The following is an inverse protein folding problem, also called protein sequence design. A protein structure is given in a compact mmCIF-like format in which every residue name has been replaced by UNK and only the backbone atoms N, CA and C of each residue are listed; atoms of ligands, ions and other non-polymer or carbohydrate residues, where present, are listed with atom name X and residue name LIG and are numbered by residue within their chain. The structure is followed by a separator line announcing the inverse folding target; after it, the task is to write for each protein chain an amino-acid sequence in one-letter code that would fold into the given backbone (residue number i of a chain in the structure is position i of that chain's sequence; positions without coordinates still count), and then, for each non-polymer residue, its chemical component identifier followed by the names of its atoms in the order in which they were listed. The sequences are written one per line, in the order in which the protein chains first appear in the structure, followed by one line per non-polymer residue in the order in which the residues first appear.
data_IF_964305476073
#
_entry.id   IF_964305476073
#
_cell.length_a   1.000
_cell.length_b   1.000
_cell.length_c   1.000
_cell.angle_alpha   90.00
_cell.angle_beta   90.00
_cell.angle_gamma   90.00
#
_symmetry.space_group_name_H-M   'P 1'
#
loop_
_entity.id
_entity.type
_entity.pdbx_description
1 polymer ?
#
# COMPACT_ATOMS: atom_id res chain seq x y z
N UNK A 1 2.07 9.95 -5.54
CA UNK A 1 1.54 9.70 -4.04
C UNK A 1 1.77 7.71 -4.30
N UNK A 2 0.89 7.32 -5.87
CA UNK A 2 1.39 6.10 -5.83
C UNK A 2 2.60 5.03 -6.02
N UNK A 3 3.49 6.20 -7.12
CA UNK A 3 5.32 5.61 -7.16
C UNK A 3 5.72 5.72 -5.66
N UNK A 4 5.35 6.71 -4.82
CA UNK A 4 6.45 6.83 -3.44
C UNK A 4 5.78 5.71 -2.67
N UNK A 5 4.68 5.08 -2.64
CA UNK A 5 4.14 4.16 -2.23
C UNK A 5 4.90 2.36 -2.79
N UNK A 6 4.97 2.37 -4.36
CA UNK A 6 6.21 1.57 -4.44
C UNK A 6 7.37 0.78 -3.65
N UNK A 7 8.00 1.68 -2.98
CA UNK A 7 9.26 1.04 -2.54
C UNK A 7 8.69 0.43 -0.88
N UNK A 8 7.78 1.18 -0.73
CA UNK A 8 7.37 0.32 0.72
C UNK A 8 6.38 -0.79 0.56
N UNK A 9 6.09 -0.87 -0.53
CA UNK A 9 5.59 -2.38 -1.01
C UNK A 9 6.29 -3.67 -1.70
N UNK A 10 7.20 -2.54 -2.52
CA UNK A 10 8.38 -3.81 -3.12
C UNK A 10 9.35 -4.15 -1.47
N UNK A 11 9.44 -3.14 -0.57
CA UNK A 11 10.46 -3.79 0.45
C UNK A 11 9.16 -4.82 1.54
N UNK A 12 8.11 -5.07 0.91
CA UNK A 12 6.89 -5.75 2.18
C UNK A 12 7.01 -5.17 3.31
N UNK A 13 6.80 -3.77 3.29
CA UNK A 13 7.25 -3.19 4.66
C UNK A 13 5.39 -2.69 5.56
N UNK A 14 4.71 -2.67 4.63
CA UNK A 14 2.62 -2.36 4.96
C UNK A 14 1.76 -3.29 4.40
N UNK A 15 0.92 -3.33 5.48
CA UNK A 15 0.07 -3.90 5.07
C UNK A 15 -1.73 -3.40 4.83
N UNK A 16 -1.35 -1.91 5.46
CA UNK A 16 -2.46 -1.34 4.90
C UNK A 16 -1.96 -0.18 4.69
N UNK A 17 -3.06 0.48 3.33
CA UNK A 17 -2.40 1.37 2.74
C UNK A 17 -3.58 2.63 2.43
N UNK A 18 -3.82 4.01 2.40
CA UNK A 18 -5.03 4.17 2.67
C UNK A 18 -4.61 6.20 2.05
N UNK A 19 -5.98 6.86 2.71
CA UNK A 19 -5.17 8.37 2.17
C UNK A 19 -5.65 9.21 3.41
N UNK A 20 -5.31 10.24 4.01
CA UNK A 20 -5.20 11.36 4.64
C UNK A 20 -6.26 12.64 3.60
N UNK A 21 -6.33 13.31 4.57
CA UNK A 21 -6.69 14.74 3.83
C UNK A 21 -5.86 15.40 2.43
N UNK A 22 -7.30 15.43 1.32
CA UNK A 22 -6.47 15.84 0.22
C UNK A 22 -6.68 14.79 -0.80
N UNK A 23 -7.08 13.53 -0.32
CA UNK A 23 -7.12 12.07 -1.14
C UNK A 23 -8.12 11.93 -1.54
N UNK A 24 -8.32 11.71 -3.05
CA UNK A 24 -9.39 11.46 -3.98
C UNK A 24 -9.39 10.31 -4.29
N UNK A 25 -10.68 9.41 -5.28
CA UNK A 25 -10.95 8.60 -5.60
C UNK A 25 -9.95 8.11 -6.69
N UNK A 26 -9.31 8.82 -7.66
CA UNK A 26 -8.48 8.50 -8.29
C UNK A 26 -6.92 7.86 -8.02
N UNK A 27 -6.66 8.60 -6.58
CA UNK A 27 -5.83 8.55 -5.76
C UNK A 27 -5.19 7.00 -5.20
N UNK A 28 -6.50 6.57 -4.60
CA UNK A 28 -6.86 5.37 -4.09
C UNK A 28 -6.73 4.36 -5.35
N UNK A 29 -7.59 4.53 -6.45
CA UNK A 29 -7.37 3.57 -7.64
C UNK A 29 -6.19 3.52 -8.02
N UNK A 30 -4.96 4.52 -8.22
CA UNK A 30 -3.77 4.45 -8.45
C UNK A 30 -2.91 3.55 -7.59
N UNK A 31 -3.14 3.33 -6.57
CA UNK A 31 -2.81 2.86 -5.14
C UNK A 31 -3.19 1.28 -5.56
N UNK A 32 -4.38 0.88 -5.61
CA UNK A 32 -5.42 -0.66 -5.34
C UNK A 32 -4.44 -1.22 -6.88
N UNK A 33 -4.33 -0.17 -7.78
CA UNK A 33 -3.87 -1.08 -9.26
C UNK A 33 -2.36 -0.97 -8.92
N UNK A 34 -1.83 -0.54 -8.07
CA UNK A 34 -0.55 -0.62 -8.07
C UNK A 34 0.20 -2.04 -6.86
N UNK A 35 -1.06 -1.97 -6.28
CA UNK A 35 -0.62 -2.99 -5.17
C UNK A 35 -1.25 -4.25 -5.59
N UNK A 36 -1.87 -4.14 -6.39
CA UNK A 36 -2.44 -5.71 -6.86
C UNK A 36 -1.82 -6.91 -7.23
N UNK A 37 -0.49 -6.46 -7.54
CA UNK A 37 0.78 -7.75 -7.92
C UNK A 37 1.75 -7.83 -6.83
N UNK A 38 1.54 -7.60 -5.32
CA UNK A 38 2.24 -7.61 -4.43
C UNK A 38 1.37 -8.13 -3.21
N UNK A 39 2.44 -9.12 -2.58
CA UNK A 39 1.38 -9.93 -1.56
C UNK A 39 1.60 -8.87 -0.11
N UNK A 40 1.11 -9.21 0.80
CA UNK A 40 0.54 -8.69 2.06
C UNK A 40 2.07 -8.90 3.13
N UNK A 41 2.62 -7.68 4.26
CA UNK A 41 3.79 -8.18 4.53
C UNK A 41 3.37 -9.86 5.29
N UNK A 42 4.15 -10.78 5.69
CA UNK A 42 3.89 -11.55 6.92
C UNK A 42 3.88 -10.91 8.20
N UNK A 43 3.06 -11.06 9.05
CA UNK A 43 3.37 -10.83 10.34
C UNK A 43 3.62 -12.02 11.38
N UNK A 44 4.60 -12.34 12.22
CA UNK A 44 4.56 -13.37 12.76
C UNK A 44 4.00 -12.53 14.39
N UNK A 45 2.82 -12.47 14.71
CA UNK A 45 1.74 -12.56 15.87
C UNK A 45 2.03 -13.45 16.75
N UNK A 46 3.65 -13.30 17.68
CA UNK A 46 3.56 -13.86 18.98
C UNK A 46 2.42 -13.85 19.78
N UNK A 47 1.89 -14.81 19.91
CA UNK A 47 0.35 -15.03 20.98
C UNK A 47 0.81 -15.27 22.38
#
# INVERSE_FOLDING_TARGET
MAEQIREYVEKGLVNIIGGCCGTTPPHIKAIADLVKDFKPRKVNATI
#
